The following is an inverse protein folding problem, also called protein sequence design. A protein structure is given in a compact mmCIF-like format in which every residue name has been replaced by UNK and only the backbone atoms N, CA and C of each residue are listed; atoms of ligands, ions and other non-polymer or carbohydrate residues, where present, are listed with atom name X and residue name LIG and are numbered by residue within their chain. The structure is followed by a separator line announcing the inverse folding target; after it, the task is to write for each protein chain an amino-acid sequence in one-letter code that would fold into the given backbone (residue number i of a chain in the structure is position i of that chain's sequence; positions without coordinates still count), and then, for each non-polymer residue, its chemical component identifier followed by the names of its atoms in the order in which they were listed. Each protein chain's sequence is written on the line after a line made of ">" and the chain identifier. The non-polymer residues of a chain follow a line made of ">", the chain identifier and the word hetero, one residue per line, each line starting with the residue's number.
data_IF_285348137572
#
_entry.id   IF_285348137572
#
_cell.length_a   1.000
_cell.length_b   1.000
_cell.length_c   1.000
_cell.angle_alpha   90.00
_cell.angle_beta   90.00
_cell.angle_gamma   90.00
#
_symmetry.space_group_name_H-M   'P 1'
#
loop_
_entity.id
_entity.type
_entity.pdbx_description
1 polymer ?
#
# COMPACT_ATOMS: atom_id res chain seq x y z
N UNK A 1 -8.56 10.94 -3.09
CA UNK A 1 -9.89 9.47 -3.07
C UNK A 1 -9.39 8.45 -2.26
N UNK A 2 -9.62 8.27 -1.04
CA UNK A 2 -9.58 6.84 -0.04
C UNK A 2 -10.85 5.87 -0.21
N UNK A 3 -10.73 4.77 -0.69
CA UNK A 3 -11.48 3.89 -0.78
C UNK A 3 -10.61 3.21 -0.84
N UNK A 4 -10.04 1.90 -0.06
CA UNK A 4 -10.63 0.81 0.83
C UNK A 4 -11.43 -0.14 -0.28
N UNK A 5 -11.04 -1.25 -0.36
CA UNK A 5 -12.05 -2.50 -0.74
C UNK A 5 -11.68 -3.01 -2.04
N UNK A 6 -10.51 -3.92 -2.96
CA UNK A 6 -10.74 -4.42 -4.17
C UNK A 6 -11.12 -6.31 -3.42
N UNK A 7 -10.47 -7.08 -3.24
CA UNK A 7 -10.06 -8.58 -2.90
C UNK A 7 -10.81 -9.10 -1.59
N UNK A 8 -12.30 -8.54 -1.22
CA UNK A 8 -13.13 -9.54 -0.91
C UNK A 8 -14.26 -9.64 -0.94
N UNK A 9 -14.55 -8.54 -2.05
CA UNK A 9 -15.85 -7.91 -3.05
C UNK A 9 -15.69 -8.86 -4.79
N UNK A 10 -16.84 -9.72 -4.94
CA UNK A 10 -16.86 -9.89 -6.47
C UNK A 10 -16.57 -8.36 -7.25
N UNK A 11 -16.03 -8.45 -8.02
CA UNK A 11 -15.79 -7.08 -8.72
C UNK A 11 -14.21 -7.01 -9.43
N UNK A 12 -14.75 -6.40 -10.99
CA UNK A 12 -13.79 -6.48 -12.04
C UNK A 12 -13.48 -4.84 -12.38
N UNK A 13 -12.53 -4.41 -12.99
CA UNK A 13 -12.12 -3.11 -13.77
C UNK A 13 -12.69 -3.06 -15.08
N UNK A 14 -13.33 -2.21 -15.09
CA UNK A 14 -14.16 -1.89 -16.56
C UNK A 14 -13.46 -0.69 -17.16
N UNK A 15 -13.29 -0.45 -18.32
CA UNK A 15 -12.76 0.66 -19.11
C UNK A 15 -14.12 1.48 -19.41
N UNK A 16 -14.02 2.45 -19.28
CA UNK A 16 -15.08 3.73 -19.53
C UNK A 16 -14.57 4.97 -20.31
N UNK A 17 -14.90 5.62 -20.33
CA UNK A 17 -14.58 7.18 -21.58
C UNK A 17 -13.37 7.88 -21.01
N UNK A 18 -13.38 7.78 -19.69
CA UNK A 18 -12.32 8.53 -19.10
C UNK A 18 -11.41 8.27 -17.83
N UNK A 19 -11.02 6.59 -18.59
CA UNK A 19 -10.39 5.43 -17.23
C UNK A 19 -10.77 4.01 -17.43
N UNK A 20 -10.92 3.85 -15.75
CA UNK A 20 -11.10 2.51 -15.84
C UNK A 20 -12.02 2.75 -14.03
N UNK A 21 -12.90 1.73 -14.27
CA UNK A 21 -14.13 2.00 -13.10
C UNK A 21 -14.29 0.53 -12.14
N UNK A 22 -14.39 -0.02 -11.17
CA UNK A 22 -14.39 -0.89 -10.20
C UNK A 22 -16.37 -1.62 -10.79
N UNK A 23 -16.40 -2.29 -10.66
CA UNK A 23 -17.80 -2.68 -11.02
C UNK A 23 -18.05 -4.72 -10.13
N UNK A 24 -19.11 -4.37 -9.18
CA UNK A 24 -19.50 -5.41 -8.75
C UNK A 24 -19.58 -7.04 -10.35
N UNK A 25 -18.81 -8.04 -10.14
CA UNK A 25 -19.44 -8.74 -10.89
C UNK A 25 -20.25 -10.14 -10.87
N UNK A 26 -20.89 -9.96 -9.82
CA UNK A 26 -22.03 -10.48 -9.09
C UNK A 26 -22.85 -9.77 -7.55
N UNK A 27 -23.93 -10.55 -7.39
CA UNK A 27 -24.78 -9.90 -6.33
C UNK A 27 -24.04 -10.08 -5.02
N UNK A 28 -24.51 -8.96 -4.60
CA UNK A 28 -23.33 -8.45 -3.28
C UNK A 28 -24.37 -8.94 -1.83
N UNK A 29 -24.22 -9.67 -1.43
CA UNK A 29 -24.65 -9.52 0.13
C UNK A 29 -24.54 -8.33 1.10
N UNK A 30 -25.76 -7.69 2.36
CA UNK A 30 -25.47 -6.87 3.03
C UNK A 30 -24.29 -7.39 3.46
N UNK A 31 -23.49 -6.18 4.12
CA UNK A 31 -22.10 -6.32 4.67
C UNK A 31 -20.95 -7.41 4.70
N UNK A 32 -21.50 -6.98 3.01
CA UNK A 32 -19.25 -7.72 2.15
C UNK A 32 -18.64 -6.54 2.76
N UNK A 33 -17.24 -7.26 3.30
CA UNK A 33 -16.16 -6.23 2.89
C UNK A 33 -15.06 -6.63 1.61
N UNK A 34 -14.25 -6.04 1.43
CA UNK A 34 -13.19 -6.28 0.56
C UNK A 34 -11.67 -5.37 0.85
N UNK A 35 -10.63 -5.91 0.56
CA UNK A 35 -9.48 -5.31 0.95
C UNK A 35 -8.28 -5.38 0.50
N UNK A 36 -7.20 -4.73 0.82
CA UNK A 36 -6.18 -3.43 -0.19
C UNK A 36 -5.14 -3.33 0.72
N UNK A 37 -4.18 -2.10 0.32
CA UNK A 37 -3.31 -1.62 0.84
C UNK A 37 -2.95 -1.70 2.22
N UNK A 38 -3.00 -2.67 3.31
CA UNK A 38 -2.30 -2.22 5.25
C UNK A 38 -1.39 -1.22 5.11
N UNK A 39 -2.53 0.10 5.93
CA UNK A 39 -1.49 1.12 6.07
C UNK A 39 -2.08 1.65 8.00
N UNK A 40 -1.19 2.24 8.10
CA UNK A 40 -1.78 2.57 9.78
C UNK A 40 -2.08 4.70 9.63
N UNK A 41 -3.34 4.53 9.83
CA UNK A 41 -3.95 5.76 10.39
C UNK A 41 -5.03 6.00 11.79
N UNK A 42 -4.11 7.40 11.95
CA UNK A 42 -4.67 8.11 13.51
C UNK A 42 -4.49 6.66 14.77
N UNK A 43 -2.96 6.13 14.14
CA UNK A 43 -2.82 4.84 15.28
C UNK A 43 -3.48 3.45 15.12
N UNK A 44 -4.32 3.45 13.92
CA UNK A 44 -5.38 2.34 13.99
C UNK A 44 -4.75 1.77 12.32
N UNK A 45 -4.53 0.65 12.33
CA UNK A 45 -4.57 -0.38 11.17
C UNK A 45 -6.09 -0.44 10.23
N UNK A 46 -5.41 -0.22 9.31
CA UNK A 46 -6.26 0.18 8.29
C UNK A 46 -6.14 -0.12 6.76
N UNK A 47 -6.92 -1.15 6.30
CA UNK A 47 -7.32 -1.60 5.25
C UNK A 47 -7.58 0.03 4.05
N UNK A 48 -6.74 0.35 3.24
CA UNK A 48 -6.93 0.54 1.95
C UNK A 48 -6.76 0.81 0.06
N UNK A 49 -8.39 0.96 0.23
CA UNK A 49 -7.92 0.69 -1.69
C UNK A 49 -7.42 2.31 -2.27
N UNK A 50 -6.95 2.03 -3.35
CA UNK A 50 -6.34 3.67 -3.69
C UNK A 50 -7.53 3.61 -4.88
N UNK A 51 -8.40 4.40 -5.59
CA UNK A 51 -8.46 4.41 -6.52
C UNK A 51 -7.99 4.76 -7.47
N UNK A 52 -6.63 5.69 -6.82
CA UNK A 52 -5.74 5.93 -8.01
C UNK A 52 -4.64 5.11 -8.46
N UNK A 53 -3.28 5.66 -9.21
CA UNK A 53 -2.68 4.88 -9.55
C UNK A 53 -1.32 4.67 -8.56
N UNK A 54 -1.69 5.39 -7.58
CA UNK A 54 -1.06 4.51 -6.16
C UNK A 54 -0.69 3.46 -5.81
N UNK A 55 -1.96 2.81 -6.01
CA UNK A 55 -2.12 1.04 -5.76
C UNK A 55 -1.08 0.49 -6.67
N UNK A 56 -0.38 0.71 -7.52
CA UNK A 56 0.79 0.38 -8.54
C UNK A 56 1.99 0.66 -7.67
N UNK A 57 2.62 1.72 -6.90
CA UNK A 57 3.30 2.26 -6.37
C UNK A 57 4.21 0.83 -5.93
N UNK A 58 5.21 0.31 -6.02
CA UNK A 58 5.51 -0.73 -5.20
C UNK A 58 6.38 -0.67 -4.14
N UNK A 59 6.77 -1.33 -2.81
CA UNK A 59 7.57 -2.00 -1.92
C UNK A 59 9.21 -1.62 -2.28
N UNK A 60 9.50 -0.84 -1.49
CA UNK A 60 10.93 -0.93 -1.23
C UNK A 60 11.85 -0.22 -0.09
N UNK A 61 12.51 -1.32 0.16
CA UNK A 61 13.32 -1.15 1.11
C UNK A 61 14.63 0.57 1.42
N UNK A 62 14.57 1.11 -0.14
CA UNK A 62 14.74 2.63 0.06
C UNK A 62 14.23 3.33 -0.60
N UNK A 63 12.67 3.84 -0.14
CA UNK A 63 11.84 4.28 -1.10
C UNK A 63 12.08 5.57 -1.07
N UNK A 64 11.66 6.00 -2.39
CA UNK A 64 11.56 7.72 -2.82
C UNK A 64 10.20 8.05 -2.97
N UNK A 65 9.16 7.96 -2.08
CA UNK A 65 8.07 8.11 -1.35
C UNK A 65 7.62 7.39 -0.28
N UNK A 66 6.44 8.30 -0.01
CA UNK A 66 6.16 7.95 1.64
C UNK A 66 4.62 8.07 1.57
N UNK A 67 3.83 7.30 2.63
CA UNK A 67 2.51 7.72 2.60
C UNK A 67 2.24 8.81 3.87
N UNK A 68 1.83 9.99 3.70
CA UNK A 68 1.15 11.19 4.57
C UNK A 68 -0.06 10.46 5.50
N UNK A 69 -0.35 11.28 6.21
CA UNK A 69 -1.72 11.46 7.00
C UNK A 69 -2.98 11.00 6.53
N UNK A 70 -3.00 11.81 5.16
CA UNK A 70 -3.56 11.57 4.28
C UNK A 70 -3.77 10.92 3.10
N UNK A 71 -3.00 10.26 3.20
CA UNK A 71 -2.92 8.42 2.50
C UNK A 71 -2.28 8.78 1.13
N UNK A 72 -1.76 10.19 0.62
CA UNK A 72 -1.47 10.42 -0.42
C UNK A 72 0.29 10.02 -0.39
N UNK A 73 0.55 9.49 -1.44
CA UNK A 73 2.25 9.25 -1.68
C UNK A 73 2.70 10.61 -2.13
N UNK A 74 3.81 10.91 -1.51
CA UNK A 74 4.59 12.24 -1.10
C UNK A 74 5.96 11.35 -1.55
N UNK A 75 6.62 12.24 -2.44
CA UNK A 75 7.88 12.39 -2.73
C UNK A 75 8.80 12.30 -1.50
N UNK A 76 10.12 12.00 -1.54
CA UNK A 76 10.65 12.13 -0.25
C UNK A 76 12.06 13.06 -0.59
N UNK A 77 12.48 12.45 -2.29
CA UNK A 77 13.74 13.13 -2.41
C UNK A 77 13.06 13.62 -4.46
N UNK A 78 14.20 14.01 -5.08
CA UNK A 78 13.99 14.27 -6.61
C UNK A 78 14.02 12.97 -7.38
N UNK A 79 12.32 12.47 -7.90
CA UNK A 79 12.68 11.27 -9.08
C UNK A 79 12.76 11.71 -10.48
N UNK A 80 13.34 11.04 -10.89
CA UNK A 80 13.62 11.25 -12.24
C UNK A 80 12.99 11.07 -13.26
N UNK A 81 12.42 11.08 -14.63
CA UNK A 81 11.78 10.61 -15.62
C UNK A 81 12.05 9.14 -15.47
N UNK A 82 11.22 8.52 -15.75
CA UNK A 82 11.66 6.74 -15.80
C UNK A 82 11.44 6.10 -14.70
N UNK A 83 12.05 6.43 -13.23
CA UNK A 83 12.21 6.19 -12.10
C UNK A 83 10.80 5.63 -11.49
N UNK A 84 10.50 4.62 -11.10
CA UNK A 84 9.64 3.45 -10.27
C UNK A 84 9.36 4.78 -9.21
N UNK A 85 8.41 5.12 -8.65
CA UNK A 85 7.67 5.77 -7.31
C UNK A 85 7.64 4.25 -6.54
N UNK A 86 8.08 4.28 -5.22
CA UNK A 86 7.87 3.38 -4.07
C UNK A 86 8.14 3.55 -2.79
N UNK A 87 6.92 2.59 -1.96
CA UNK A 87 7.40 3.19 -0.41
C UNK A 87 7.00 2.32 0.34
N UNK A 88 7.46 2.00 2.09
CA UNK A 88 7.48 1.25 2.86
C UNK A 88 6.46 0.81 2.93
N UNK A 89 6.12 -0.65 2.90
CA UNK A 89 4.64 -1.41 2.72
C UNK A 89 4.06 -1.98 4.49
N UNK A 90 5.68 -1.83 5.57
CA UNK A 90 5.09 -2.61 6.89
C UNK A 90 6.07 -1.39 7.67
N UNK A 91 5.92 -0.02 7.52
CA UNK A 91 6.26 1.06 8.49
C UNK A 91 5.31 0.90 9.86
N UNK A 92 6.15 0.38 10.86
CA UNK A 92 5.31 0.45 12.02
C UNK A 92 6.03 0.39 13.18
N UNK A 93 5.75 0.04 14.51
CA UNK A 93 6.44 -0.44 15.53
C UNK A 93 6.48 -2.10 15.55
N UNK A 94 6.99 -2.52 16.65
CA UNK A 94 7.33 -3.98 16.57
C UNK A 94 6.69 -4.43 17.79
N UNK A 95 5.76 -3.45 18.45
CA UNK A 95 4.76 -3.93 19.19
C UNK A 95 3.20 -4.35 18.76
N UNK A 96 3.03 -4.06 17.11
CA UNK A 96 2.19 -3.81 16.53
C UNK A 96 2.30 -5.06 16.02
N UNK A 97 0.50 -5.45 15.82
CA UNK A 97 0.06 -7.13 15.61
C UNK A 97 0.02 -6.98 14.23
N UNK A 98 1.33 -8.12 13.70
CA UNK A 98 1.21 -8.10 12.14
C UNK A 98 0.12 -9.21 11.62
N UNK A 99 -0.18 -9.03 10.96
CA UNK A 99 -1.29 -10.17 9.67
C UNK A 99 -0.60 -10.58 9.32
N UNK A 100 0.11 -12.15 9.69
CA UNK A 100 0.48 -13.24 8.51
C UNK A 100 0.19 -13.10 7.06
N UNK A 101 -1.29 -12.21 6.87
CA UNK A 101 -1.15 -12.91 5.02
C UNK A 101 -0.50 -11.41 4.30
N UNK A 102 0.16 -10.34 5.61
CA UNK A 102 0.54 -9.71 4.82
C UNK A 102 2.53 -10.34 4.70
N UNK A 103 2.39 -11.60 4.66
CA UNK A 103 3.68 -11.76 4.27
C UNK A 103 4.34 -12.20 2.91
N UNK A 104 5.74 -11.44 2.56
CA UNK A 104 5.56 -12.17 1.08
C UNK A 104 7.29 -11.66 1.03
N UNK A 105 7.66 -11.82 -0.04
CA UNK A 105 9.21 -11.92 -0.47
C UNK A 105 9.73 -10.36 -1.06
N UNK A 106 10.23 -9.82 -0.85
CA UNK A 106 10.71 -8.80 -1.21
C UNK A 106 11.61 -8.42 -2.37
N UNK A 107 11.46 -8.21 -3.42
CA UNK A 107 12.58 -8.10 -4.59
C UNK A 107 12.90 -6.79 -5.27
N UNK A 108 13.05 -5.53 -4.45
CA UNK A 108 12.88 -4.31 -4.46
C UNK A 108 14.29 -4.14 -5.34
N UNK A 109 14.95 -5.28 -5.10
CA UNK A 109 16.48 -5.38 -5.48
C UNK A 109 17.86 -4.22 -4.68
N UNK A 110 17.29 -3.11 -3.40
CA UNK A 110 18.41 -2.40 -2.71
C UNK A 110 19.63 -3.24 -2.20
N UNK A 111 20.43 -2.66 -2.03
CA UNK A 111 21.20 -3.23 -1.26
C UNK A 111 21.11 -3.46 0.10
N UNK A 112 20.10 -2.80 0.69
CA UNK A 112 19.75 -3.10 2.58
C UNK A 112 18.29 -3.82 2.01
N UNK A 113 18.01 -4.76 1.38
CA UNK A 113 16.53 -5.53 1.42
C UNK A 113 16.27 -6.49 2.39
N UNK A 114 15.25 -6.08 2.94
CA UNK A 114 15.02 -7.30 4.07
C UNK A 114 14.44 -8.93 3.61
N UNK A 115 14.61 -9.22 2.14
CA UNK A 115 14.42 -10.12 1.53
C UNK A 115 13.02 -10.90 1.60
N UNK A 116 12.60 -10.93 3.32
CA UNK A 116 11.05 -11.31 3.42
C UNK A 116 10.46 -10.21 4.26
N UNK A 117 9.24 -9.33 3.93
CA UNK A 117 8.26 -9.00 4.77
C UNK A 117 7.57 -9.66 5.53
N UNK A 118 8.04 -9.74 6.73
CA UNK A 118 7.03 -10.73 7.94
C UNK A 118 6.53 -9.70 9.09
N UNK A 119 7.11 -8.60 9.50
CA UNK A 119 6.71 -7.89 10.18
C UNK A 119 7.03 -6.61 10.29
N UNK A 120 6.48 -5.74 10.79
CA UNK A 120 6.67 -4.44 10.84
C UNK A 120 8.36 -4.09 11.18
N UNK A 121 8.81 -2.56 10.35
CA UNK A 121 9.75 -2.25 10.78
C UNK A 121 9.76 -0.75 11.30
N UNK A 122 10.48 -0.21 11.83
CA UNK A 122 10.99 1.23 12.16
C UNK A 122 10.98 2.28 11.07
N UNK A 123 10.22 3.60 11.06
CA UNK A 123 10.30 4.17 10.16
C UNK A 123 10.44 5.48 10.72
N UNK A 124 11.52 6.80 10.11
CA UNK A 124 11.15 7.92 10.59
C UNK A 124 9.97 8.88 10.54
N UNK A 125 10.06 9.80 11.12
CA UNK A 125 8.42 10.99 11.03
C UNK A 125 8.09 11.09 8.99
N UNK A 126 8.94 10.57 8.22
CA UNK A 126 8.83 10.48 6.51
C UNK A 126 8.47 9.12 6.17
N UNK A 127 8.52 8.24 6.96
CA UNK A 127 8.76 6.88 6.20
C UNK A 127 9.67 5.87 6.18
N UNK A 128 10.57 7.15 6.08
CA UNK A 128 12.13 6.40 5.98
C UNK A 128 12.54 5.67 6.62
N UNK A 129 12.86 3.79 6.55
CA UNK A 129 13.56 2.98 7.59
C UNK A 129 14.71 3.77 8.25
N UNK A 130 14.31 3.41 9.41
CA UNK A 130 15.42 3.67 10.59
C UNK A 130 16.51 2.63 10.69
N UNK A 131 18.08 2.57 10.92
CA UNK A 131 18.70 1.25 10.61
C UNK A 131 18.68 0.88 12.33
#
# INVERSE_FOLDING_TARGET
>A
MNTALSDQYPSYPKKIEYGYGLFASDDLPPNTVAYVLLCKKNEKWVWLLTFSNARYANHSCRPNCTLNDNQELVTLTNVQKGEELNFVYNGGSEDDEWDPIWTFKCECKNDNCQGMIDRYRRVDRRGNPVK
#
